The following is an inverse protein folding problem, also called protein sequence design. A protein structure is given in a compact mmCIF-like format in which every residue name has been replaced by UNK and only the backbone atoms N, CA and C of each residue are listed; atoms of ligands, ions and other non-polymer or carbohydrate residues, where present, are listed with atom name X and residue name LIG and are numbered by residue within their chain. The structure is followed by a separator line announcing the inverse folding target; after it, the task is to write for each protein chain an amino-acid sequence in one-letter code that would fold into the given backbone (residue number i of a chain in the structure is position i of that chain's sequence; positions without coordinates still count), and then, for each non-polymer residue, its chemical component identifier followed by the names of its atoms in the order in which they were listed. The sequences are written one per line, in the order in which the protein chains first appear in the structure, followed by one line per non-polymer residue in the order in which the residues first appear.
data_IF_931887679923
#
_entry.id   IF_931887679923
#
_cell.length_a   1.000
_cell.length_b   1.000
_cell.length_c   1.000
_cell.angle_alpha   90.00
_cell.angle_beta   90.00
_cell.angle_gamma   90.00
#
_symmetry.space_group_name_H-M   'P 1'
#
loop_
_entity.id
_entity.type
_entity.pdbx_description
1 polymer ?
#
# COMPACT_ATOMS: atom_id res chain seq x y z
N UNK A 1 7.85 33.95 19.78
CA UNK A 1 7.33 33.19 20.66
C UNK A 1 5.98 32.14 19.34
N UNK A 2 5.74 33.24 18.31
CA UNK A 2 4.46 32.45 17.69
C UNK A 2 4.96 31.25 17.02
N UNK A 3 5.99 31.02 16.13
CA UNK A 3 6.71 29.67 16.33
C UNK A 3 7.08 28.98 16.96
N UNK A 4 7.21 28.54 18.33
CA UNK A 4 7.43 27.43 18.93
C UNK A 4 5.66 27.33 19.35
N UNK A 5 4.81 28.16 19.44
CA UNK A 5 3.52 27.82 19.54
C UNK A 5 2.75 26.85 18.46
N UNK A 6 3.07 27.30 17.18
CA UNK A 6 2.82 26.49 15.77
C UNK A 6 3.37 25.00 16.05
N UNK A 7 5.25 25.53 16.05
CA UNK A 7 5.89 24.04 16.70
C UNK A 7 5.01 22.85 17.51
N UNK A 8 4.78 23.57 18.59
CA UNK A 8 4.26 23.12 19.38
C UNK A 8 2.85 21.92 19.50
N UNK A 9 2.10 23.12 18.39
CA UNK A 9 0.53 22.46 18.23
C UNK A 9 0.75 21.26 17.09
N UNK A 10 1.95 21.35 15.88
CA UNK A 10 2.21 20.43 15.21
C UNK A 10 2.49 18.89 15.77
N UNK A 11 3.86 19.61 16.47
CA UNK A 11 3.77 18.38 17.51
C UNK A 11 2.84 17.61 18.15
N UNK A 12 2.19 18.19 19.07
CA UNK A 12 1.38 17.16 19.91
C UNK A 12 0.13 16.81 19.10
N UNK A 13 -0.24 17.54 17.58
CA UNK A 13 -1.18 16.83 16.54
C UNK A 13 -0.66 15.71 16.42
N UNK A 14 0.46 15.58 15.89
CA UNK A 14 0.88 14.59 14.89
C UNK A 14 1.69 13.47 16.35
N UNK A 15 1.75 13.74 17.58
CA UNK A 15 1.42 12.48 18.74
C UNK A 15 -0.36 11.90 18.68
N UNK A 16 -1.12 12.80 19.01
CA UNK A 16 -2.67 12.57 18.83
C UNK A 16 -2.90 11.58 17.67
N UNK A 17 -2.50 12.02 16.40
CA UNK A 17 -2.41 11.46 15.46
C UNK A 17 -2.00 10.07 15.18
N UNK A 18 -0.97 9.92 15.92
CA UNK A 18 -0.21 8.50 15.66
C UNK A 18 -0.41 7.58 16.78
N UNK A 19 -0.90 8.32 18.22
CA UNK A 19 -1.56 7.66 19.40
C UNK A 19 -2.69 7.19 19.54
N UNK A 20 -3.65 8.22 18.72
CA UNK A 20 -4.89 8.10 19.21
C UNK A 20 -5.38 6.65 18.56
N UNK A 21 -5.35 5.93 17.66
CA UNK A 21 -5.87 5.38 16.87
C UNK A 21 -5.31 3.88 18.02
N UNK A 22 -3.96 3.58 18.65
CA UNK A 22 -3.23 2.97 19.14
C UNK A 22 -3.41 2.80 20.87
N UNK A 23 -4.17 3.88 21.15
CA UNK A 23 -4.54 4.21 22.80
C UNK A 23 -5.33 4.52 22.83
N UNK A 24 -6.49 4.91 22.07
CA UNK A 24 -8.06 5.32 22.54
C UNK A 24 -8.67 5.09 23.96
N UNK A 25 -8.70 3.53 23.83
CA UNK A 25 -9.11 3.15 24.88
C UNK A 25 -8.38 3.40 26.64
N UNK A 26 -7.13 3.90 26.50
CA UNK A 26 -6.04 3.78 28.07
C UNK A 26 -6.36 5.56 28.31
N UNK A 27 -6.71 6.52 27.44
CA UNK A 27 -7.20 7.83 27.75
C UNK A 27 -7.60 8.43 27.33
N UNK A 28 -8.64 9.20 28.23
CA UNK A 28 -10.03 10.21 27.45
C UNK A 28 -9.58 11.08 26.81
N UNK A 29 -8.62 12.33 26.20
CA UNK A 29 -8.02 12.64 25.41
C UNK A 29 -7.72 12.22 24.25
N UNK A 30 -7.25 10.78 24.33
CA UNK A 30 -6.76 9.72 23.11
C UNK A 30 -8.19 9.50 22.43
N UNK A 31 -9.44 9.14 23.53
CA UNK A 31 -10.25 8.47 23.06
C UNK A 31 -11.63 9.50 22.23
N UNK A 32 -12.13 10.90 22.99
CA UNK A 32 -12.36 12.28 22.54
C UNK A 32 -11.52 12.83 21.04
N UNK A 33 -10.25 12.79 20.59
CA UNK A 33 -9.46 13.34 19.49
C UNK A 33 -9.41 11.69 18.63
N UNK A 34 -9.68 10.78 19.13
CA UNK A 34 -9.95 9.13 17.63
C UNK A 34 -11.49 9.56 17.59
N UNK A 35 -12.47 9.50 18.57
CA UNK A 35 -13.66 9.19 18.05
C UNK A 35 -14.68 10.87 17.45
N UNK A 36 -14.25 11.80 17.52
CA UNK A 36 -14.31 13.20 17.39
C UNK A 36 -13.15 13.58 15.94
N UNK A 37 -12.52 13.37 15.95
CA UNK A 37 -11.20 13.92 14.92
C UNK A 37 -10.98 12.79 14.24
N UNK A 38 -10.32 12.00 14.63
CA UNK A 38 -9.39 10.80 13.79
C UNK A 38 -10.41 10.17 13.13
N UNK A 39 -11.73 9.38 13.66
CA UNK A 39 -12.62 8.34 13.65
C UNK A 39 -13.22 9.13 12.77
N UNK A 40 -13.58 10.45 12.47
CA UNK A 40 -14.22 11.06 11.83
C UNK A 40 -13.85 11.46 10.27
N UNK A 41 -12.64 11.45 10.12
CA UNK A 41 -11.54 11.58 8.87
C UNK A 41 -11.02 10.57 8.85
N UNK A 42 -11.40 9.30 9.01
CA UNK A 42 -10.72 7.98 8.41
C UNK A 42 -12.23 7.09 8.32
N UNK A 43 -13.20 7.35 9.12
CA UNK A 43 -14.52 6.55 9.11
C UNK A 43 -15.69 7.19 7.79
N UNK A 44 -15.67 8.72 7.50
CA UNK A 44 -16.27 9.20 6.38
C UNK A 44 -15.92 8.86 5.26
N UNK A 45 -16.38 6.92 5.37
CA UNK A 45 -15.85 6.59 4.07
C UNK A 45 -17.17 6.13 3.32
N UNK A 46 -18.43 6.24 3.90
CA UNK A 46 -20.04 5.56 3.46
C UNK A 46 -20.51 7.06 3.36
N UNK A 47 -20.31 7.61 2.22
CA UNK A 47 -21.50 8.47 0.95
C UNK A 47 -21.06 8.97 0.42
N UNK A 48 -21.69 9.50 -0.67
CA UNK A 48 -21.61 10.12 -2.05
C UNK A 48 -21.06 11.60 -1.39
N UNK A 49 -20.47 11.57 -0.51
CA UNK A 49 -20.05 13.34 -0.08
C UNK A 49 -19.13 13.64 -0.43
N UNK A 50 -19.04 14.44 -1.55
CA UNK A 50 -18.10 15.50 -2.14
C UNK A 50 -17.54 15.95 -1.24
N UNK A 51 -17.29 16.60 -0.26
CA UNK A 51 -16.50 16.91 0.99
C UNK A 51 -15.47 15.43 1.47
N UNK A 52 -15.77 14.54 1.27
CA UNK A 52 -14.86 13.19 1.69
C UNK A 52 -13.63 12.89 0.39
N UNK A 53 -14.37 13.52 -0.61
CA UNK A 53 -13.76 13.50 -1.88
C UNK A 53 -12.56 14.18 -2.14
N UNK A 54 -12.80 15.53 -1.45
CA UNK A 54 -11.44 16.62 -1.22
C UNK A 54 -10.80 16.44 -0.09
N UNK A 55 -11.29 16.31 0.97
CA UNK A 55 -10.14 15.56 2.05
C UNK A 55 -9.15 14.45 1.34
N UNK A 56 -9.45 13.24 0.75
CA UNK A 56 -8.59 12.27 -0.07
C UNK A 56 -7.61 12.77 -1.03
N UNK A 57 -7.89 14.10 -1.29
CA UNK A 57 -7.04 14.61 -1.99
C UNK A 57 -5.97 15.59 -1.30
N UNK A 58 -6.16 15.75 -0.12
CA UNK A 58 -5.23 16.25 0.82
C UNK A 58 -3.92 15.55 1.14
N UNK A 59 -3.65 14.58 0.57
CA UNK A 59 -2.44 13.99 0.83
C UNK A 59 -1.72 13.97 -0.34
N UNK A 60 -2.43 13.47 -1.67
CA UNK A 60 -1.84 14.20 -2.90
C UNK A 60 -1.07 15.60 -2.96
N UNK A 61 -1.83 16.20 -2.57
CA UNK A 61 -1.70 18.21 -2.72
C UNK A 61 -0.81 18.04 -1.98
N UNK A 62 -0.83 17.62 -0.95
CA UNK A 62 0.44 17.85 0.09
C UNK A 62 2.21 17.15 -0.26
N UNK A 63 2.07 16.12 -1.12
CA UNK A 63 2.98 15.37 -1.25
C UNK A 63 3.41 16.24 -2.53
N UNK A 64 2.74 16.40 -3.61
CA UNK A 64 2.57 17.60 -4.47
C UNK A 64 3.72 18.64 -3.88
N UNK A 65 3.18 19.87 -3.29
CA UNK A 65 3.27 20.65 -2.60
C UNK A 65 4.68 20.67 -1.77
N UNK A 66 5.16 19.71 -1.22
CA UNK A 66 6.39 19.58 -0.48
C UNK A 66 7.31 19.16 -1.81
N UNK A 67 7.20 18.42 -2.91
CA UNK A 67 7.57 18.10 -4.11
C UNK A 67 8.45 19.64 -4.71
N UNK A 68 7.49 20.61 -4.54
CA UNK A 68 7.29 21.90 -5.57
C UNK A 68 8.29 21.94 -4.60
N UNK A 69 7.87 22.94 -3.04
CA UNK A 69 9.00 23.42 -2.75
C UNK A 69 10.12 22.83 -2.19
N UNK A 70 10.54 21.80 -2.22
CA UNK A 70 12.04 21.26 -2.08
C UNK A 70 12.78 21.54 -3.40
N UNK A 71 11.85 21.67 -4.77
CA UNK A 71 12.12 21.84 -6.07
C UNK A 71 12.94 23.57 -5.91
N UNK A 72 11.69 24.16 -5.68
CA UNK A 72 11.82 25.49 -5.47
C UNK A 72 13.04 26.00 -4.54
N UNK A 73 13.41 25.52 -3.33
CA UNK A 73 14.56 25.46 -2.15
C UNK A 73 15.36 25.42 -3.10
N UNK A 74 15.82 24.11 -3.53
CA UNK A 74 16.77 23.39 -4.65
C UNK A 74 17.31 24.89 -5.67
N UNK A 75 16.43 24.90 -6.39
CA UNK A 75 16.83 26.25 -7.82
C UNK A 75 17.45 27.45 -6.78
N UNK A 76 16.17 27.85 -5.72
CA UNK A 76 16.35 29.05 -5.42
C UNK A 76 17.99 29.23 -4.60
N UNK A 77 18.23 28.18 -3.79
CA UNK A 77 19.37 28.37 -2.55
C UNK A 77 20.66 27.30 -2.82
N UNK A 78 20.78 26.45 -4.24
CA UNK A 78 21.65 25.93 -4.41
C UNK A 78 22.02 25.76 -5.46
N UNK A 79 21.12 26.13 -6.74
CA UNK A 79 21.61 26.21 -7.94
C UNK A 79 22.17 27.70 -8.52
N UNK A 80 21.93 28.77 -7.42
CA UNK A 80 22.43 29.67 -7.66
C UNK A 80 23.79 30.28 -7.44
N UNK A 81 24.35 29.02 -5.82
CA UNK A 81 26.04 29.34 -5.85
C UNK A 81 27.12 29.40 -6.68
N UNK A 82 27.89 30.07 -6.85
CA UNK A 82 28.43 30.32 -8.04
C UNK A 82 29.83 29.52 -7.20
N UNK A 83 29.79 29.18 -6.39
CA UNK A 83 31.32 28.21 -6.04
C UNK A 83 31.59 26.71 -6.25
N UNK A 84 30.60 26.19 -7.35
CA UNK A 84 31.22 25.08 -7.79
C UNK A 84 32.06 25.18 -8.61
N UNK A 85 32.64 24.27 -9.22
CA UNK A 85 33.79 23.65 -10.06
C UNK A 85 33.03 23.78 -11.51
N UNK A 86 33.92 23.94 -12.91
CA UNK A 86 34.08 23.99 -14.20
C UNK A 86 32.87 22.70 -14.37
N UNK A 87 33.28 21.35 -13.53
CA UNK A 87 32.48 20.27 -13.92
C UNK A 87 31.09 19.73 -12.95
N UNK A 88 31.54 20.93 -11.87
CA UNK A 88 29.94 20.42 -11.05
C UNK A 88 28.93 21.75 -11.92
N UNK A 89 29.26 22.63 -12.62
CA UNK A 89 28.44 23.69 -13.12
C UNK A 89 27.91 22.80 -14.69
N UNK A 90 28.59 22.34 -15.32
CA UNK A 90 28.55 21.10 -16.91
C UNK A 90 27.33 20.14 -16.11
N UNK A 91 27.67 19.56 -14.77
CA UNK A 91 26.66 18.89 -14.40
C UNK A 91 25.34 19.17 -13.67
N UNK A 92 25.43 20.65 -13.37
CA UNK A 92 24.05 21.54 -13.19
C UNK A 92 23.37 22.40 -13.78
N UNK A 93 23.88 22.12 -15.39
CA UNK A 93 23.09 21.97 -16.07
C UNK A 93 22.17 21.07 -17.06
N UNK A 94 23.18 20.06 -17.12
CA UNK A 94 22.29 18.70 -17.42
C UNK A 94 21.08 18.16 -16.27
N UNK A 95 21.57 18.67 -15.04
CA UNK A 95 20.51 18.18 -14.11
C UNK A 95 19.14 19.03 -14.52
N UNK A 96 19.24 20.76 -14.35
CA UNK A 96 18.17 21.95 -14.16
C UNK A 96 17.71 21.74 -15.79
N UNK A 97 18.34 21.26 -16.71
CA UNK A 97 17.73 21.53 -18.31
C UNK A 97 16.77 20.31 -18.64
N UNK A 98 17.79 18.92 -18.75
CA UNK A 98 16.99 17.42 -18.94
C UNK A 98 16.79 16.61 -17.61
N UNK A 99 17.51 16.12 -16.49
CA UNK A 99 17.17 15.59 -15.14
C UNK A 99 15.96 15.39 -14.99
N UNK A 100 15.45 16.46 -14.12
CA UNK A 100 14.72 17.10 -13.28
C UNK A 100 13.18 17.31 -13.89
N UNK A 101 13.52 17.95 -15.20
CA UNK A 101 11.95 18.07 -15.90
C UNK A 101 12.09 16.72 -16.58
N UNK A 102 12.67 15.66 -16.69
CA UNK A 102 12.11 14.58 -17.04
C UNK A 102 11.40 13.89 -15.79
N UNK A 103 12.22 13.63 -14.91
CA UNK A 103 11.58 13.00 -14.04
C UNK A 103 10.39 13.54 -13.51
N UNK A 104 10.02 15.09 -13.11
CA UNK A 104 9.09 15.55 -12.81
C UNK A 104 8.02 14.86 -13.99
N UNK A 105 8.07 15.48 -15.20
CA UNK A 105 7.14 15.07 -16.40
C UNK A 105 6.97 13.20 -16.30
N UNK A 106 8.24 12.60 -16.19
CA UNK A 106 7.59 11.12 -15.93
C UNK A 106 6.71 10.79 -14.76
N UNK A 107 6.68 11.22 -13.63
CA UNK A 107 6.42 11.42 -12.38
C UNK A 107 4.66 11.49 -12.45
N UNK A 108 4.50 12.87 -12.90
CA UNK A 108 3.22 13.62 -13.07
C UNK A 108 2.49 12.50 -13.85
N UNK A 109 3.47 12.51 -15.27
CA UNK A 109 2.51 11.75 -16.33
C UNK A 109 2.07 9.52 -15.90
N UNK A 110 2.79 9.10 -15.06
CA UNK A 110 2.57 8.08 -14.11
C UNK A 110 1.45 8.16 -13.48
N UNK A 111 1.55 9.23 -12.34
CA UNK A 111 -0.01 9.37 -11.51
C UNK A 111 -0.67 9.72 -12.18
N UNK A 112 -1.10 10.13 -13.04
CA UNK A 112 -2.09 10.97 -13.91
C UNK A 112 -2.75 9.42 -14.75
N UNK A 113 -1.73 8.56 -15.41
CA UNK A 113 -2.23 7.38 -15.66
C UNK A 113 -2.13 6.50 -14.96
N UNK A 114 -1.98 6.54 -13.90
CA UNK A 114 -2.42 5.11 -12.75
C UNK A 114 -3.32 5.45 -12.34
N UNK A 115 -4.08 7.15 -11.96
CA UNK A 115 -5.41 7.38 -11.54
C UNK A 115 -6.45 7.05 -12.89
N UNK A 116 -6.09 7.47 -13.65
CA UNK A 116 -6.98 7.49 -14.98
C UNK A 116 -7.13 5.64 -14.88
N UNK A 117 -6.27 5.37 -15.46
CA UNK A 117 -6.30 3.87 -15.38
C UNK A 117 -7.19 2.95 -13.99
N UNK A 118 -6.92 3.45 -13.14
CA UNK A 118 -7.59 2.73 -12.03
C UNK A 118 -9.21 3.49 -12.07
N UNK A 119 -10.01 4.49 -12.68
CA UNK A 119 -10.91 4.80 -12.95
C UNK A 119 -11.76 4.38 -14.14
N UNK A 120 -11.41 4.38 -15.19
CA UNK A 120 -11.69 3.64 -16.82
C UNK A 120 -11.44 2.27 -16.50
N UNK A 121 -11.21 1.24 -15.67
CA UNK A 121 -11.27 -0.17 -15.90
C UNK A 121 -12.41 -1.02 -16.44
N UNK A 122 -12.34 -1.44 -17.95
CA UNK A 122 -13.50 -1.86 -18.73
C UNK A 122 -13.88 -3.09 -17.45
N UNK A 123 -14.85 -3.37 -17.80
CA UNK A 123 -15.91 -4.48 -17.32
C UNK A 123 -15.44 -5.99 -18.56
N UNK A 124 -15.10 -5.63 -19.63
CA UNK A 124 -14.75 -6.22 -20.58
C UNK A 124 -12.94 -6.90 -20.59
N UNK A 125 -12.00 -5.86 -19.96
CA UNK A 125 -10.75 -6.18 -19.50
C UNK A 125 -10.30 -7.07 -18.29
N UNK A 126 -11.31 -7.65 -17.21
CA UNK A 126 -11.47 -8.24 -16.71
C UNK A 126 -10.45 -9.75 -16.55
N UNK A 127 -9.48 -10.39 -16.01
CA UNK A 127 -9.13 -11.24 -16.06
C UNK A 127 -9.87 -12.22 -15.30
N UNK A 128 -10.53 -13.25 -15.45
CA UNK A 128 -10.81 -14.23 -15.41
C UNK A 128 -10.09 -15.34 -14.28
N UNK A 129 -9.56 -14.70 -13.06
CA UNK A 129 -8.88 -16.01 -12.30
C UNK A 129 -9.76 -17.17 -11.95
N UNK A 130 -9.05 -17.74 -11.50
CA UNK A 130 -9.81 -19.39 -11.01
C UNK A 130 -10.17 -18.76 -9.61
N UNK A 131 -11.31 -19.73 -9.12
CA UNK A 131 -11.30 -19.55 -7.45
C UNK A 131 -10.55 -21.01 -6.70
N UNK A 132 -9.86 -20.42 -5.38
CA UNK A 132 -9.27 -21.26 -4.95
C UNK A 132 -10.22 -21.75 -3.99
N UNK A 133 -10.57 -21.36 -3.57
CA UNK A 133 -11.78 -21.47 -2.31
C UNK A 133 -11.58 -21.61 -1.09
N UNK A 134 -10.54 -21.12 -0.75
CA UNK A 134 -9.27 -20.46 -0.02
C UNK A 134 -9.79 -19.04 0.72
N UNK A 135 -9.47 -18.18 -0.04
CA UNK A 135 -9.49 -16.80 -0.15
C UNK A 135 -10.79 -16.26 -0.74
N UNK A 136 -11.20 -16.74 -1.97
CA UNK A 136 -12.05 -16.20 -3.19
C UNK A 136 -12.61 -17.30 -3.03
N UNK A 137 -14.15 -17.52 -3.04
CA UNK A 137 -14.96 -18.76 -3.42
C UNK A 137 -16.26 -18.34 -4.70
N UNK A 138 -16.55 -18.56 -5.66
CA UNK A 138 -17.68 -18.84 -6.48
C UNK A 138 -18.61 -18.43 -5.29
N UNK A 139 -19.37 -17.44 -5.89
CA UNK A 139 -21.00 -17.21 -5.50
C UNK A 139 -20.88 -15.95 -4.58
N UNK A 140 -19.95 -15.65 -3.94
CA UNK A 140 -19.42 -14.86 -2.97
C UNK A 140 -19.77 -13.23 -3.36
N UNK A 141 -21.27 -12.81 -2.67
CA UNK A 141 -21.91 -11.76 -2.48
C UNK A 141 -21.36 -10.69 -2.14
N UNK A 142 -21.01 -9.62 -2.77
CA UNK A 142 -20.22 -7.70 -2.59
C UNK A 142 -21.74 -7.42 -1.74
N UNK A 143 -21.89 -7.46 -0.51
CA UNK A 143 -23.04 -6.48 0.02
C UNK A 143 -23.31 -5.06 0.03
N UNK A 144 -22.60 -4.55 -0.70
CA UNK A 144 -22.47 -2.73 -0.74
C UNK A 144 -22.69 -2.53 -2.26
N UNK A 145 -22.24 -3.56 -3.22
CA UNK A 145 -21.99 -3.21 -4.65
C UNK A 145 -23.50 -4.49 -4.92
N UNK A 146 -23.79 -4.59 -4.39
CA UNK A 146 -25.11 -6.38 -4.49
C UNK A 146 -24.62 -7.15 -5.90
N UNK A 147 -23.52 -7.32 -5.83
CA UNK A 147 -22.80 -8.13 -7.37
C UNK A 147 -21.83 -9.43 -6.62
N UNK A 148 -21.88 -10.35 -7.76
CA UNK A 148 -21.09 -11.41 -7.36
C UNK A 148 -19.66 -10.40 -7.73
N UNK A 149 -18.31 -11.25 -6.49
CA UNK A 149 -17.37 -10.84 -6.16
C UNK A 149 -16.34 -11.86 -7.59
N UNK A 150 -15.47 -11.19 -8.36
CA UNK A 150 -14.53 -12.24 -8.98
C UNK A 150 -13.53 -12.80 -7.92
N UNK A 151 -13.21 -13.68 -8.44
CA UNK A 151 -11.53 -14.09 -8.10
C UNK A 151 -10.64 -12.97 -7.81
N UNK A 152 -9.89 -12.61 -6.86
CA UNK A 152 -8.89 -11.50 -6.58
C UNK A 152 -9.68 -10.17 -6.04
N UNK A 153 -11.15 -10.02 -6.81
CA UNK A 153 -11.61 -8.63 -5.95
C UNK A 153 -11.77 -8.44 -4.63
N UNK A 154 -11.82 -7.45 -4.32
CA UNK A 154 -11.79 -6.57 -3.61
C UNK A 154 -13.38 -5.20 -3.33
N UNK A 155 -14.10 -5.08 -2.44
CA UNK A 155 -14.83 -4.40 -2.41
C UNK A 155 -13.85 -2.93 -1.23
N UNK A 156 -13.37 -1.64 -2.47
CA UNK A 156 -12.85 -0.42 -1.86
C UNK A 156 -13.74 0.18 -1.36
N UNK A 157 -13.94 0.82 -0.17
CA UNK A 157 -15.19 1.78 0.69
C UNK A 157 -14.68 3.06 0.08
N UNK A 158 -13.19 3.53 -0.07
CA UNK A 158 -12.92 4.71 -0.59
C UNK A 158 -13.26 4.72 -2.24
N UNK A 159 -13.09 3.64 -2.70
CA UNK A 159 -14.05 3.93 -4.29
C UNK A 159 -14.97 3.90 -4.41
N UNK A 160 -16.33 3.21 -3.64
CA UNK A 160 -17.13 2.70 -3.37
C UNK A 160 -17.55 1.55 -4.70
N UNK A 161 -16.41 0.72 -4.97
CA UNK A 161 -16.96 -0.41 -5.91
C UNK A 161 -16.07 -1.19 -6.01
N UNK A 162 -16.39 -2.80 -6.40
CA UNK A 162 -15.26 -3.88 -6.36
C UNK A 162 -14.19 -3.42 -7.21
N UNK A 163 -12.81 -3.54 -7.06
CA UNK A 163 -12.11 -3.35 -7.65
C UNK A 163 -10.89 -5.19 -8.02
N UNK A 164 -11.25 -5.16 -9.19
CA UNK A 164 -10.62 -6.95 -9.39
C UNK A 164 -9.14 -6.73 -9.90
N UNK A 165 -8.49 -7.69 -9.21
CA UNK A 165 -6.92 -7.83 -8.87
C UNK A 165 -6.55 -6.69 -7.88
N UNK A 166 -7.67 -6.28 -6.89
CA UNK A 166 -7.20 -5.34 -5.99
C UNK A 166 -6.05 -5.46 -4.82
N UNK A 167 -4.98 -4.43 -5.03
CA UNK A 167 -3.88 -4.40 -4.46
C UNK A 167 -4.03 -3.59 -2.81
N UNK A 168 -4.26 -2.40 -3.27
CA UNK A 168 -4.58 -1.78 -1.87
C UNK A 168 -5.22 -0.48 -2.45
N UNK A 169 -5.69 0.56 -1.68
CA UNK A 169 -6.31 1.88 -2.43
C UNK A 169 -5.06 2.43 -1.29
N UNK A 170 -4.26 3.16 -2.40
CA UNK A 170 -3.25 3.88 -2.63
C UNK A 170 -4.03 5.70 -2.41
N UNK A 171 -3.23 5.82 -0.88
CA UNK A 171 -3.47 7.24 -0.19
C UNK A 171 -2.99 8.63 -0.62
N UNK A 172 -1.83 7.99 -1.25
CA UNK A 172 -1.18 9.20 -1.91
C UNK A 172 -1.14 9.41 -3.51
N UNK A 173 -1.86 8.30 -4.31
CA UNK A 173 -2.60 8.67 -5.47
C UNK A 173 -4.55 8.74 -5.69
N UNK A 174 -4.94 8.66 -4.45
CA UNK A 174 -6.22 8.53 -4.18
C UNK A 174 -6.71 7.45 -5.20
N UNK A 175 -6.56 6.53 -5.23
CA UNK A 175 -7.22 5.59 -6.33
C UNK A 175 -6.63 4.22 -6.19
N UNK A 176 -7.16 2.97 -6.55
CA UNK A 176 -6.52 1.64 -6.02
C UNK A 176 -5.29 1.44 -7.13
N UNK A 177 -4.39 0.74 -6.45
CA UNK A 177 -3.65 -0.05 -7.17
C UNK A 177 -4.26 -1.65 -7.31
N UNK A 178 -4.35 -2.06 -8.83
CA UNK A 178 -5.06 -3.34 -9.81
C UNK A 178 -4.34 -3.50 -10.59
N UNK A 179 -4.96 -4.38 -11.51
CA UNK A 179 -4.49 -5.16 -12.34
C UNK A 179 -4.43 -4.50 -13.60
N UNK A 180 -4.97 -3.31 -13.94
CA UNK A 180 -5.62 -2.09 -14.62
C UNK A 180 -3.78 -1.26 -14.50
N UNK A 181 -3.56 -0.98 -12.96
CA UNK A 181 -2.41 0.49 -13.56
C UNK A 181 -1.17 -0.37 -12.62
N UNK A 182 -1.13 -1.66 -12.29
CA UNK A 182 -0.23 -2.28 -11.07
C UNK A 182 0.97 -1.79 -12.09
N UNK A 183 1.71 -1.71 -13.19
CA UNK A 183 3.15 -1.42 -14.23
C UNK A 183 2.81 -0.04 -13.43
N UNK A 184 2.20 0.87 -13.80
CA UNK A 184 2.48 2.29 -13.68
C UNK A 184 2.88 2.74 -12.32
N UNK A 185 2.24 1.60 -11.03
CA UNK A 185 2.21 2.20 -9.78
C UNK A 185 3.86 1.82 -9.73
N UNK A 186 4.76 0.64 -10.09
CA UNK A 186 5.20 0.11 -10.27
C UNK A 186 6.73 1.50 -10.42
N UNK A 187 6.19 1.91 -12.04
CA UNK A 187 7.19 2.74 -12.70
C UNK A 187 6.88 3.57 -11.24
N UNK A 188 6.27 3.89 -10.79
CA UNK A 188 6.43 5.31 -10.18
C UNK A 188 7.32 5.25 -9.07
N UNK A 189 7.53 4.24 -8.15
CA UNK A 189 8.10 3.33 -7.25
C UNK A 189 9.40 3.95 -7.54
N UNK A 190 9.65 2.95 -8.68
CA UNK A 190 10.93 3.25 -9.53
C UNK A 190 11.35 4.72 -9.78
N UNK A 191 10.53 5.32 -10.13
CA UNK A 191 11.01 6.41 -10.68
C UNK A 191 11.16 7.58 -9.41
N UNK A 192 10.56 7.72 -8.47
CA UNK A 192 10.44 8.45 -7.24
C UNK A 192 12.63 7.61 -6.53
N UNK A 193 12.13 6.68 -6.36
CA UNK A 193 13.00 5.76 -5.51
C UNK A 193 14.28 6.93 -5.83
N UNK A 194 14.88 6.35 -7.77
CA UNK A 194 15.74 7.30 -8.45
C UNK A 194 15.96 8.57 -8.09
N UNK A 195 14.98 9.45 -8.04
CA UNK A 195 15.03 10.77 -7.97
C UNK A 195 15.47 11.07 -6.58
N UNK A 196 14.92 10.42 -5.63
CA UNK A 196 15.65 10.56 -4.46
C UNK A 196 16.39 10.30 -3.56
N UNK A 197 17.49 9.07 -4.65
CA UNK A 197 18.88 8.52 -4.07
C UNK A 197 20.12 9.44 -4.92
N UNK A 198 19.41 10.30 -6.10
CA UNK A 198 19.86 10.85 -6.40
C UNK A 198 20.10 12.21 -5.96
N UNK A 199 18.84 12.89 -5.30
CA UNK A 199 19.03 14.28 -4.75
C UNK A 199 19.70 14.25 -3.49
N UNK A 200 19.80 13.02 -2.64
CA UNK A 200 20.40 12.44 -1.47
C UNK A 200 22.17 12.70 -1.66
N UNK A 201 22.64 11.58 -2.75
CA UNK A 201 23.91 11.92 -3.61
C UNK A 201 24.29 13.20 -3.67
N UNK A 202 23.61 13.86 -4.79
CA UNK A 202 23.95 15.33 -4.78
C UNK A 202 24.04 16.19 -3.85
N UNK A 203 23.22 16.35 -2.80
CA UNK A 203 22.83 17.28 -1.65
C UNK A 203 24.13 16.78 -0.71
N UNK A 204 24.91 15.49 -0.55
CA UNK A 204 25.53 15.07 -0.01
C UNK A 204 26.70 15.81 0.01
N UNK A 205 27.23 15.26 -1.73
CA UNK A 205 28.65 15.70 -1.98
C UNK A 205 28.68 17.37 -2.19
N UNK A 206 27.46 18.16 -2.61
CA UNK A 206 27.39 19.72 -2.21
C UNK A 206 27.79 20.19 -0.76
N UNK A 207 27.30 18.98 0.57
CA UNK A 207 27.56 19.73 1.24
C UNK A 207 29.41 19.50 2.12
N UNK A 208 29.76 18.38 1.48
CA UNK A 208 30.84 17.93 1.33
C UNK A 208 31.65 18.82 0.51
N UNK A 209 31.68 19.71 -0.66
CA UNK A 209 31.97 20.49 -1.08
C UNK A 209 32.26 21.53 -0.91
N UNK A 210 31.19 21.98 0.42
CA UNK A 210 31.03 23.58 0.90
C UNK A 210 32.10 23.24 2.50
N UNK A 211 33.35 24.31 2.15
CA UNK A 211 33.94 24.52 3.70
C UNK A 211 32.67 24.61 5.22
N UNK A 212 31.55 25.17 4.45
CA UNK A 212 30.18 25.38 6.05
C UNK A 212 28.94 24.35 5.37
N UNK A 213 28.33 24.08 6.74
CA UNK A 213 27.40 23.38 6.51
C UNK A 213 26.08 24.31 6.56
N UNK A 214 25.18 24.40 5.59
CA UNK A 214 24.57 25.29 5.31
C UNK A 214 23.19 24.83 5.90
N UNK A 215 22.19 25.15 6.39
CA UNK A 215 21.33 24.04 7.06
C UNK A 215 19.91 23.85 5.73
N UNK A 216 19.87 24.60 4.65
CA UNK A 216 18.87 24.44 4.33
C UNK A 216 19.62 22.82 3.18
N UNK A 217 20.91 22.54 2.79
CA UNK A 217 21.23 21.57 1.92
C UNK A 217 21.10 19.77 2.83
N UNK A 218 21.49 20.44 4.48
CA UNK A 218 21.56 19.26 4.94
C UNK A 218 19.77 18.88 5.44
N UNK A 219 18.94 19.58 5.43
CA UNK A 219 17.76 19.31 5.49
C UNK A 219 16.97 18.81 4.21
N UNK A 220 17.51 18.84 2.90
CA UNK A 220 16.98 18.46 1.83
C UNK A 220 17.71 16.55 2.01
N UNK A 221 19.35 16.65 2.43
CA UNK A 221 19.41 15.82 2.58
C UNK A 221 19.19 14.82 3.25
N UNK A 222 19.16 15.37 4.49
CA UNK A 222 18.16 14.21 5.46
C UNK A 222 16.59 13.49 4.81
N UNK A 223 16.14 14.86 4.58
CA UNK A 223 14.47 14.50 4.25
C UNK A 223 14.84 13.17 2.68
N UNK A 224 15.49 13.42 1.88
CA UNK A 224 15.62 12.51 0.38
C UNK A 224 16.54 11.37 0.90
N UNK A 225 17.18 11.33 1.83
CA UNK A 225 17.51 9.76 2.24
C UNK A 225 16.73 9.31 3.27
N UNK A 226 16.05 9.58 4.25
CA UNK A 226 15.19 9.11 5.12
C UNK A 226 13.88 8.73 4.18
N UNK A 227 13.24 9.67 3.16
CA UNK A 227 12.80 8.64 2.30
C UNK A 227 12.80 7.64 1.27
N UNK A 228 13.74 8.30 1.07
CA UNK A 228 14.70 6.78 -0.16
C UNK A 228 14.64 5.03 0.79
N UNK A 229 14.97 5.63 1.68
CA UNK A 229 14.72 4.40 2.86
C UNK A 229 13.94 3.62 2.92
N UNK A 230 12.64 4.68 3.15
CA UNK A 230 11.04 4.46 3.08
C UNK A 230 10.56 3.87 1.95
N UNK A 231 10.68 4.24 0.72
CA UNK A 231 10.72 3.64 -0.60
C UNK A 231 11.08 2.61 -0.94
N UNK A 232 12.51 2.24 -0.58
CA UNK A 232 13.38 1.16 -0.81
C UNK A 232 12.55 0.14 -0.76
N UNK A 233 11.76 -0.13 0.95
CA UNK A 233 11.03 -0.66 1.91
C UNK A 233 9.68 -0.65 1.40
N UNK A 234 9.28 -0.32 0.44
CA UNK A 234 8.16 -0.47 -0.13
C UNK A 234 8.69 -1.24 -1.55
N UNK A 235 9.29 -0.76 -2.45
CA UNK A 235 9.73 -1.92 -3.16
C UNK A 235 9.78 -3.51 -2.60
N UNK A 236 11.17 -3.39 -2.05
CA UNK A 236 11.28 -4.70 -1.38
C UNK A 236 9.48 -5.51 -0.97
N UNK A 237 8.79 -4.64 -0.25
CA UNK A 237 7.85 -5.22 -0.61
C UNK A 237 6.74 -5.82 -1.77
N UNK A 238 6.86 -4.85 -2.72
CA UNK A 238 6.73 -5.60 -3.84
C UNK A 238 6.87 -6.33 -4.72
N UNK A 239 8.21 -5.96 -4.65
CA UNK A 239 9.15 -7.34 -5.09
C UNK A 239 9.02 -8.82 -4.64
N UNK A 240 8.59 -8.69 -2.93
CA UNK A 240 8.07 -10.10 -2.25
C UNK A 240 6.80 -11.06 -2.99
N UNK A 241 5.83 -9.79 -3.46
CA UNK A 241 4.68 -10.20 -3.52
C UNK A 241 4.75 -10.46 -5.35
N UNK A 242 5.36 -9.95 -5.84
CA UNK A 242 5.61 -10.49 -7.23
C UNK A 242 6.42 -12.26 -7.05
N UNK A 243 7.21 -12.31 -5.97
CA UNK A 243 8.13 -13.67 -6.20
C UNK A 243 6.33 -14.54 -5.79
N UNK A 244 5.61 -14.20 -4.77
CA UNK A 244 4.84 -14.93 -4.29
C UNK A 244 3.49 -15.24 -5.26
N UNK A 245 3.66 -14.12 -6.08
CA UNK A 245 2.34 -14.13 -7.27
C UNK A 245 1.46 -13.60 -6.80
N UNK A 246 1.08 -12.99 -5.46
CA UNK A 246 -0.41 -12.46 -4.79
C UNK A 246 0.01 -10.87 -4.75
N UNK A 247 -1.10 -9.84 -4.83
CA UNK A 247 -1.42 -9.21 -3.93
C UNK A 247 -1.29 -8.82 -2.51
N UNK A 248 -1.62 -7.28 -2.09
CA UNK A 248 -0.59 -6.83 -0.52
C UNK A 248 -2.20 -7.78 -0.01
N UNK A 249 -3.51 -7.37 -0.59
CA UNK A 249 -4.65 -7.64 -0.10
C UNK A 249 -4.91 -9.32 0.19
N UNK A 250 -3.75 -10.07 -0.86
CA UNK A 250 -4.08 -11.43 -0.61
C UNK A 250 -3.26 -11.89 0.22
N UNK A 251 -1.96 -11.29 0.55
CA UNK A 251 -1.01 -11.19 1.82
C UNK A 251 -1.70 -11.08 2.70
N UNK A 252 -2.35 -9.98 3.39
CA UNK A 252 -3.17 -9.92 4.57
C UNK A 252 -4.34 -10.82 5.04
N UNK A 253 -4.97 -11.94 3.49
CA UNK A 253 -5.56 -12.96 3.62
C UNK A 253 -5.08 -13.92 4.61
N UNK A 254 -3.66 -14.31 3.90
CA UNK A 254 -2.99 -15.41 3.78
C UNK A 254 -2.26 -15.50 5.72
N UNK A 255 -2.00 -14.35 5.60
CA UNK A 255 -1.66 -14.24 7.35
C UNK A 255 -2.65 -14.75 8.27
N UNK A 256 -3.95 -14.27 8.02
CA UNK A 256 -5.00 -15.21 8.85
C UNK A 256 -4.74 -16.50 8.64
N UNK A 257 -4.88 -17.43 7.06
CA UNK A 257 -5.07 -18.62 7.31
C UNK A 257 -3.21 -19.25 8.29
N UNK A 258 -2.16 -18.01 7.86
CA UNK A 258 -1.24 -18.38 8.36
C UNK A 258 -1.64 -19.06 9.84
N UNK A 259 -1.95 -17.92 10.59
CA UNK A 259 -2.49 -18.07 12.21
C UNK A 259 -2.97 -19.06 12.41
N UNK A 260 -4.29 -19.66 11.79
CA UNK A 260 -4.89 -20.24 12.13
C UNK A 260 -4.44 -21.82 11.67
N UNK A 261 -3.66 -21.84 10.71
CA UNK A 261 -2.85 -22.92 10.85
C UNK A 261 -1.70 -22.90 12.05
N UNK A 262 -0.91 -21.82 12.32
CA UNK A 262 -0.64 -22.17 13.63
C UNK A 262 -0.74 -22.49 14.95
N UNK A 263 -2.00 -22.07 14.70
CA UNK A 263 -3.20 -22.47 15.66
C UNK A 263 -3.71 -24.06 16.11
N UNK A 264 -3.13 -24.65 14.88
CA UNK A 264 -3.80 -26.09 14.68
C UNK A 264 -5.10 -26.54 14.28
N UNK A 265 -5.66 -25.62 13.86
CA UNK A 265 -7.35 -25.75 13.53
C UNK A 265 -7.48 -25.62 12.42
N UNK A 266 -6.23 -26.19 11.25
CA UNK A 266 -7.30 -26.18 9.96
C UNK A 266 -7.08 -27.45 9.20
N UNK A 267 -8.09 -28.38 9.11
CA UNK A 267 -7.88 -29.80 8.57
C UNK A 267 -8.12 -29.71 6.75
N UNK A 268 -7.96 -30.25 6.38
CA UNK A 268 -7.68 -30.81 4.61
C UNK A 268 -8.69 -32.25 4.90
N UNK A 269 -9.50 -32.27 4.43
CA UNK A 269 -10.73 -33.54 4.01
C UNK A 269 -11.65 -33.56 2.95
N UNK A 270 -10.96 -34.57 2.12
CA UNK A 270 -11.65 -34.59 0.82
C UNK A 270 -11.37 -33.36 -0.11
N UNK A 271 -10.11 -33.45 0.16
CA UNK A 271 -9.39 -31.94 -0.61
C UNK A 271 -10.17 -30.96 -0.79
N UNK A 272 -10.76 -30.58 0.83
CA UNK A 272 -11.28 -29.15 0.89
C UNK A 272 -10.43 -28.94 2.54
N UNK A 273 -10.68 -27.50 2.94
CA UNK A 273 -10.43 -26.83 3.82
C UNK A 273 -11.68 -26.33 5.14
N UNK A 274 -11.25 -26.87 6.16
CA UNK A 274 -12.28 -26.88 7.14
C UNK A 274 -11.33 -26.21 8.22
N UNK A 275 -11.52 -26.14 9.24
CA UNK A 275 -11.10 -25.02 10.21
C UNK A 275 -12.22 -25.44 11.76
N UNK A 276 -11.20 -26.08 12.27
CA UNK A 276 -11.72 -26.77 13.97
C UNK A 276 -13.01 -25.43 14.50
N UNK A 277 -13.85 -26.01 14.54
CA UNK A 277 -15.11 -24.61 15.65
C UNK A 277 -15.19 -25.02 17.06
N UNK A 278 -15.40 -24.27 18.14
CA UNK A 278 -15.23 -24.50 18.89
C UNK A 278 -16.15 -24.89 19.97
N UNK A 279 -15.79 -26.00 20.43
CA UNK A 279 -16.60 -27.10 20.97
C UNK A 279 -16.87 -26.74 22.12
N UNK A 280 -18.76 -26.31 22.35
CA UNK A 280 -19.61 -26.09 23.60
C UNK A 280 -20.02 -27.59 24.34
N UNK A 281 -20.12 -28.69 23.02
CA UNK A 281 -20.79 -29.58 23.46
C UNK A 281 -21.08 -31.12 22.81
N UNK A 282 -20.49 -32.19 23.39
CA UNK A 282 -20.91 -33.23 23.20
C UNK A 282 -20.40 -34.10 21.74
N UNK A 283 -19.60 -35.21 22.21
CA UNK A 283 -19.36 -36.33 21.25
C UNK A 283 -19.05 -36.22 19.41
N UNK A 284 -19.37 -34.81 18.77
CA UNK A 284 -18.94 -35.03 17.20
C UNK A 284 -18.39 -33.73 17.22
N UNK A 285 -17.04 -34.07 16.47
CA UNK A 285 -16.32 -32.75 16.22
C UNK A 285 -16.84 -31.34 14.84
N UNK A 286 -16.91 -30.63 15.13
CA UNK A 286 -17.60 -29.46 14.21
C UNK A 286 -16.49 -28.97 13.49
N UNK A 287 -16.49 -28.81 12.78
CA UNK A 287 -16.00 -27.68 11.47
C UNK A 287 -16.45 -26.60 10.81
N UNK A 288 -16.21 -25.54 10.69
CA UNK A 288 -16.70 -24.34 9.58
C UNK A 288 -15.08 -24.36 8.11
N UNK A 289 -16.00 -23.99 7.39
CA UNK A 289 -15.08 -23.94 5.68
C UNK A 289 -14.22 -22.74 6.25
N UNK A 290 -12.87 -23.30 5.45
CA UNK A 290 -12.18 -22.38 5.48
C UNK A 290 -12.36 -20.74 4.92
N UNK A 291 -13.46 -20.91 4.37
CA UNK A 291 -14.08 -19.78 3.12
C UNK A 291 -14.96 -19.17 4.14
N UNK A 292 -14.54 -17.97 4.43
CA UNK A 292 -15.50 -17.22 5.89
C UNK A 292 -16.77 -16.60 5.35
N UNK A 293 -17.06 -17.11 3.82
CA UNK A 293 -18.10 -17.07 3.30
C UNK A 293 -19.43 -17.74 3.74
N UNK A 294 -18.99 -18.98 3.43
CA UNK A 294 -19.59 -20.13 3.71
C UNK A 294 -19.53 -20.36 5.43
N UNK A 295 -21.22 -20.23 6.00
CA UNK A 295 -21.73 -20.12 7.08
C UNK A 295 -21.98 -21.78 7.70
N UNK A 296 -21.95 -22.84 6.88
CA UNK A 296 -22.20 -23.93 6.70
C UNK A 296 -21.33 -24.60 8.29
N UNK A 297 -21.79 -25.48 8.84
CA UNK A 297 -21.42 -26.00 10.00
C UNK A 297 -21.22 -27.44 9.08
N UNK A 298 -19.74 -28.47 9.42
CA UNK A 298 -19.79 -29.56 8.81
C UNK A 298 -19.50 -30.79 10.46
N UNK A 299 -19.90 -31.90 10.10
CA UNK A 299 -19.39 -33.14 10.69
C UNK A 299 -18.92 -33.86 10.53
N UNK A 300 -17.96 -34.79 10.32
CA UNK A 300 -17.16 -35.60 10.19
C UNK A 300 -16.80 -36.79 11.31
N UNK A 301 -16.57 -37.50 10.80
CA UNK A 301 -16.51 -38.87 12.13
C UNK A 301 -15.25 -39.48 11.43
N UNK A 302 -14.15 -39.71 12.02
CA UNK A 302 -13.08 -40.57 12.02
C UNK A 302 -11.78 -39.59 11.51
N UNK A 303 -11.74 -38.45 11.77
CA UNK A 303 -10.25 -37.47 11.53
C UNK A 303 -9.74 -37.95 11.82
N UNK A 304 -7.88 -37.97 11.15
CA UNK A 304 -6.80 -38.30 11.94
C UNK A 304 -5.90 -37.29 12.09
N UNK A 305 -4.69 -36.94 12.69
CA UNK A 305 -3.86 -35.91 12.65
C UNK A 305 -3.14 -35.94 11.33
N UNK A 306 -3.26 -36.87 10.49
CA UNK A 306 -3.06 -36.67 8.83
C UNK A 306 -3.81 -35.90 8.17
N UNK A 307 -5.23 -35.52 8.76
CA UNK A 307 -5.75 -34.27 8.31
C UNK A 307 -5.47 -32.93 8.87
N UNK A 308 -4.55 -32.63 9.42
CA UNK A 308 -4.04 -31.54 9.82
C UNK A 308 -2.96 -31.15 9.59
N UNK A 309 -3.46 -30.17 8.65
CA UNK A 309 -2.42 -28.75 7.84
C UNK A 309 -1.34 -28.66 9.14
N UNK A 310 0.21 -28.93 8.80
CA UNK A 310 1.38 -28.65 9.85
C UNK A 310 2.17 -27.17 8.72
N UNK A 311 1.74 -27.03 8.08
CA UNK A 311 2.57 -25.99 7.31
C UNK A 311 1.68 -25.11 6.41
N UNK A 312 1.46 -23.91 6.11
CA UNK A 312 1.23 -23.12 5.40
C UNK A 312 1.65 -23.68 3.89
N UNK A 313 2.91 -23.73 3.62
CA UNK A 313 3.34 -24.71 2.08
C UNK A 313 2.80 -25.89 1.58
N UNK A 314 2.03 -26.02 2.30
CA UNK A 314 1.42 -27.53 1.89
C UNK A 314 0.05 -27.07 1.24
N UNK A 315 -0.23 -25.92 1.07
CA UNK A 315 -1.41 -25.20 0.47
C UNK A 315 -0.76 -24.44 -0.90
N UNK A 316 -1.06 -24.81 -1.95
CA UNK A 316 -0.62 -24.38 -2.98
C UNK A 316 -1.49 -22.88 -3.46
N UNK A 317 -0.61 -22.07 -3.75
CA UNK A 317 -0.83 -20.75 -3.89
C UNK A 317 -0.84 -20.99 -6.09
N UNK A 318 -2.65 -20.86 -6.21
CA UNK A 318 -2.80 -20.82 -7.67
C UNK A 318 -2.72 -19.78 -8.68
N UNK A 319 -2.32 -18.80 -7.73
CA UNK A 319 -1.74 -17.58 -9.01
C UNK A 319 -0.81 -16.91 -8.84
N UNK A 320 0.50 -18.27 -7.75
CA UNK A 320 2.15 -17.94 -8.16
C UNK A 320 2.42 -18.84 -9.30
N UNK A 321 3.23 -18.65 -10.38
CA UNK A 321 4.19 -19.02 -11.69
C UNK A 321 4.94 -19.50 -11.05
N UNK A 322 5.54 -19.68 -10.16
CA UNK A 322 7.05 -20.44 -9.54
C UNK A 322 7.78 -19.54 -10.64
N UNK A 323 8.09 -18.32 -10.72
CA UNK A 323 8.62 -17.68 -11.46
C UNK A 323 8.68 -16.11 -11.56
N UNK A 324 9.87 -15.28 -10.91
CA UNK A 324 9.37 -14.38 -10.61
C UNK A 324 9.15 -13.24 -12.19
N UNK A 325 9.79 -13.68 -13.43
CA UNK A 325 9.34 -13.05 -14.36
C UNK A 325 7.89 -13.24 -15.30
N UNK A 326 7.21 -14.54 -14.75
CA UNK A 326 5.86 -14.81 -15.22
C UNK A 326 5.26 -14.19 -14.53
N UNK A 327 5.42 -14.28 -13.08
CA UNK A 327 4.31 -13.18 -12.37
C UNK A 327 4.51 -12.18 -12.23
N UNK A 328 5.81 -11.42 -12.69
CA UNK A 328 5.65 -9.83 -12.92
C UNK A 328 5.14 -9.45 -14.02
N UNK A 329 5.03 -10.59 -15.81
CA UNK A 329 4.45 -10.48 -16.81
C UNK A 329 3.00 -10.27 -16.40
N UNK A 330 2.49 -11.39 -15.66
CA UNK A 330 1.04 -11.56 -15.07
C UNK A 330 0.22 -10.33 -14.96
N UNK A 331 1.19 -10.16 -13.56
CA UNK A 331 0.80 -8.72 -13.34
C UNK A 331 0.88 -6.65 -14.07
N UNK A 332 1.65 -7.33 -14.88
CA UNK A 332 2.02 -6.11 -15.69
C UNK A 332 1.00 -6.11 -17.27
N UNK A 333 0.35 -7.60 -17.56
CA UNK A 333 -0.57 -7.32 -18.41
C UNK A 333 0.58 -7.30 -19.39
N UNK A 334 1.34 -7.85 -19.78
CA UNK A 334 2.20 -7.94 -20.69
C UNK A 334 1.81 -9.01 -21.52
#
# INVERSE_FOLDING_TARGET
MLYYIVLFGVILNCFLLLLSPIYHHKSRVLHWYYTKIFKKITSATNNNNKYICFINWLVPIFYCGLIILLGALYYIKIATEKQFTKTLINISKFENFILIPTLLILNLGLVVICHYKSYKFNKKSIKAYPFDNILYSENTLCRTCNKNKLARSKHCSKCNTCIPGEDHHCIWLNCCISDSNYKYFDWLLLSNLFGLIYASIRSGLIMFSFKFFKKNILTIFILTFCFSLVLTWFIYTQVELIFDGMTSNESDKWFIIHSLINEKIVYKINNKMYILADDDSGSKTRFNSINFYDKRVFIFENITENNLIKSAYEIDNIYDSHSFLKNLKQRWNW
#
